data_IF_682880959972
#
_entry.id   IF_682880959972
#
_cell.length_a   1.000
_cell.length_b   1.000
_cell.length_c   1.000
_cell.angle_alpha   90.00
_cell.angle_beta   90.00
_cell.angle_gamma   90.00
#
_symmetry.space_group_name_H-M   'P 1'
#
loop_
_entity.id
_entity.type
_entity.pdbx_description
1 polymer ?
#
# COMPACT_ATOMS: atom_id res chain seq x y z
N UNK A 1 -22.68 21.28 -13.48
CA UNK A 1 -21.86 20.22 -12.78
C UNK A 1 -20.40 21.31 -13.34
N UNK A 2 -20.01 21.86 -12.53
CA UNK A 2 -18.57 22.65 -12.51
C UNK A 2 -17.32 21.87 -12.04
N UNK A 3 -15.84 21.52 -12.69
CA UNK A 3 -14.86 21.03 -12.61
C UNK A 3 -14.13 21.46 -11.56
N UNK A 4 -14.09 21.52 -10.42
CA UNK A 4 -13.05 22.25 -9.62
C UNK A 4 -11.71 22.08 -10.37
N UNK A 5 -11.54 23.04 -11.09
CA UNK A 5 -9.96 22.98 -11.69
C UNK A 5 -9.39 23.99 -10.32
N UNK A 6 -8.71 23.63 -8.84
CA UNK A 6 -8.20 24.39 -8.32
C UNK A 6 -6.91 23.45 -8.87
N UNK A 7 -5.75 24.56 -8.98
CA UNK A 7 -4.19 23.63 -8.62
C UNK A 7 -4.40 23.45 -6.49
N UNK A 8 -5.01 22.55 -6.68
CA UNK A 8 -4.41 22.32 -5.02
C UNK A 8 -2.78 21.23 -5.17
N UNK A 9 -2.40 22.17 -4.50
CA UNK A 9 -0.54 21.49 -4.54
C UNK A 9 -0.65 20.24 -4.15
N UNK A 10 0.22 19.60 -4.90
CA UNK A 10 0.25 18.35 -4.86
C UNK A 10 0.90 18.27 -3.20
N UNK A 11 0.21 17.09 -2.45
CA UNK A 11 0.78 17.00 -1.02
C UNK A 11 2.07 16.51 -0.97
N UNK A 12 2.80 16.29 0.24
CA UNK A 12 3.62 16.09 0.60
C UNK A 12 3.84 15.55 1.88
N UNK A 13 4.20 13.98 1.46
CA UNK A 13 4.52 13.25 2.43
C UNK A 13 6.14 13.33 2.96
N UNK A 14 6.10 13.69 4.38
CA UNK A 14 7.73 13.51 5.53
C UNK A 14 8.32 12.63 5.42
N UNK A 15 9.39 12.43 4.82
CA UNK A 15 10.58 11.55 5.51
C UNK A 15 11.47 11.76 6.24
N UNK A 16 12.41 11.09 7.06
CA UNK A 16 12.73 11.53 8.40
C UNK A 16 14.53 10.19 8.48
N UNK A 17 15.53 10.58 7.50
CA UNK A 17 16.38 9.61 7.77
C UNK A 17 17.43 9.48 9.39
N UNK A 18 16.96 8.37 10.00
CA UNK A 18 17.45 7.73 11.28
C UNK A 18 18.90 7.31 11.01
N UNK A 19 19.38 7.44 10.16
CA UNK A 19 20.93 7.06 9.94
C UNK A 19 21.28 7.99 8.86
N UNK A 20 22.43 8.31 7.93
CA UNK A 20 23.61 8.73 7.65
C UNK A 20 23.37 7.81 6.15
N UNK A 21 22.85 8.34 4.91
CA UNK A 21 22.66 7.20 3.41
C UNK A 21 23.32 7.95 2.44
N UNK A 22 23.87 7.49 1.75
CA UNK A 22 24.24 7.56 0.37
C UNK A 22 23.44 8.27 -0.10
N UNK A 23 23.50 9.36 -1.11
CA UNK A 23 22.73 10.10 -2.10
C UNK A 23 21.86 8.78 -3.16
N UNK A 24 22.57 8.35 -3.63
CA UNK A 24 22.39 7.50 -4.75
C UNK A 24 21.25 6.71 -4.06
N UNK A 25 20.51 6.24 -2.88
CA UNK A 25 20.18 5.26 -1.81
C UNK A 25 18.96 6.51 -1.39
N UNK A 26 18.98 7.03 -1.38
CA UNK A 26 17.40 8.82 -1.11
C UNK A 26 17.04 8.94 -2.25
N UNK A 27 18.00 8.99 -3.71
CA UNK A 27 17.40 9.22 -4.40
C UNK A 27 16.59 7.80 -5.12
N UNK A 28 17.20 6.87 -4.90
CA UNK A 28 16.32 5.29 -5.09
C UNK A 28 14.97 5.70 -4.28
N UNK A 29 14.97 5.69 -3.30
CA UNK A 29 13.96 5.87 -1.99
C UNK A 29 12.80 6.73 -2.85
N UNK A 30 13.02 7.88 -3.50
CA UNK A 30 12.46 8.75 -3.99
C UNK A 30 11.88 8.53 -5.01
N UNK A 31 12.45 7.76 -6.49
CA UNK A 31 12.46 7.45 -7.57
C UNK A 31 11.10 6.13 -7.38
N UNK A 32 12.03 5.13 -6.22
CA UNK A 32 10.51 3.95 -6.49
C UNK A 32 9.66 4.26 -5.48
N UNK A 33 9.31 5.41 -4.58
CA UNK A 33 8.01 6.15 -4.04
C UNK A 33 7.25 7.25 -5.26
N UNK A 34 7.69 7.44 -6.37
CA UNK A 34 7.40 8.04 -6.96
C UNK A 34 6.76 7.45 -7.96
N UNK A 35 7.37 5.94 -8.41
CA UNK A 35 7.20 5.09 -9.56
C UNK A 35 5.41 4.78 -9.65
N UNK A 36 4.39 4.63 -8.39
CA UNK A 36 3.32 4.03 -8.00
C UNK A 36 2.41 5.57 -7.26
N UNK A 37 3.07 6.77 -6.65
CA UNK A 37 2.07 7.88 -6.58
C UNK A 37 1.82 8.45 -7.89
N UNK A 38 1.95 8.26 -8.79
CA UNK A 38 0.90 9.27 -9.98
C UNK A 38 0.72 10.28 -9.69
N UNK A 39 1.68 11.14 -9.44
CA UNK A 39 1.72 12.72 -8.92
C UNK A 39 0.78 13.15 -8.04
N UNK A 40 -0.14 11.86 -7.45
CA UNK A 40 -0.84 12.41 -6.19
C UNK A 40 -0.26 12.81 -5.03
N UNK A 41 0.90 11.99 -5.02
CA UNK A 41 1.55 12.72 -3.27
C UNK A 41 3.66 12.92 -3.85
N UNK A 42 4.06 13.43 -3.65
CA UNK A 42 5.44 13.54 -3.24
C UNK A 42 6.05 13.32 -2.10
N UNK A 43 7.18 12.41 -2.17
CA UNK A 43 8.24 12.30 -0.71
C UNK A 43 9.16 13.43 -0.32
N UNK A 44 9.10 14.16 0.46
CA UNK A 44 10.38 15.00 1.05
C UNK A 44 11.27 14.54 2.32
N UNK A 45 12.59 13.85 1.75
CA UNK A 45 13.37 12.78 2.77
C UNK A 45 14.10 14.46 3.40
N UNK A 46 14.55 14.28 4.70
CA UNK A 46 15.28 15.49 5.43
C UNK A 46 16.24 14.33 6.41
N UNK A 47 17.26 15.34 5.94
CA UNK A 47 18.55 14.39 6.66
C UNK A 47 19.17 15.14 8.11
N UNK A 48 18.37 15.22 8.75
CA UNK A 48 18.93 15.76 10.44
C UNK A 48 19.41 14.92 11.27
N UNK A 49 20.45 14.81 11.00
CA UNK A 49 21.79 14.45 12.30
C UNK A 49 20.94 14.40 13.69
N UNK A 50 20.15 15.01 14.39
CA UNK A 50 19.75 14.74 15.49
C UNK A 50 18.74 13.82 15.75
N UNK A 51 18.05 13.32 14.52
CA UNK A 51 17.31 11.74 14.08
C UNK A 51 18.45 10.41 14.04
N UNK A 52 19.30 10.73 14.08
CA UNK A 52 20.18 9.60 13.81
C UNK A 52 20.20 8.38 15.18
N UNK A 53 19.64 7.40 14.82
CA UNK A 53 19.71 6.21 15.19
C UNK A 53 18.75 6.42 16.97
N UNK A 54 17.79 7.62 16.48
CA UNK A 54 16.17 7.48 17.55
C UNK A 54 15.29 7.07 17.07
N UNK A 55 14.23 6.66 18.11
CA UNK A 55 13.23 6.00 17.88
C UNK A 55 12.20 6.24 17.48
N UNK A 56 11.06 5.67 16.48
CA UNK A 56 9.89 6.58 16.17
C UNK A 56 9.75 7.65 17.36
N UNK A 57 8.82 6.79 18.52
CA UNK A 57 8.60 7.56 19.45
C UNK A 57 9.37 8.94 19.57
N UNK A 58 10.92 8.66 19.42
CA UNK A 58 11.42 9.98 19.95
C UNK A 58 11.63 10.93 19.12
N UNK A 59 11.69 10.54 17.76
CA UNK A 59 11.25 11.14 16.84
C UNK A 59 9.92 12.10 16.40
N UNK A 60 8.97 11.32 16.52
CA UNK A 60 7.77 11.95 17.04
C UNK A 60 7.33 13.24 17.84
N UNK A 61 7.71 12.50 19.09
CA UNK A 61 8.27 13.53 20.14
C UNK A 61 8.62 15.27 19.91
N UNK A 62 10.01 15.03 19.08
CA UNK A 62 10.63 16.17 18.64
C UNK A 62 9.74 16.43 17.70
N UNK A 63 9.36 16.36 16.74
CA UNK A 63 8.66 16.72 15.42
C UNK A 63 6.92 17.65 16.45
N UNK A 64 6.80 16.80 17.15
CA UNK A 64 5.64 17.62 18.02
C UNK A 64 5.52 18.47 18.45
N UNK A 65 6.79 19.08 19.01
CA UNK A 65 7.37 19.91 20.22
C UNK A 65 7.53 21.18 19.26
N UNK A 66 8.03 20.98 17.97
CA UNK A 66 8.19 22.05 16.81
C UNK A 66 6.44 22.36 16.27
N UNK A 67 5.74 21.36 16.01
CA UNK A 67 4.47 21.62 15.70
C UNK A 67 3.61 20.96 15.97
N UNK A 68 2.67 21.16 16.84
CA UNK A 68 1.70 20.00 17.64
C UNK A 68 0.40 19.27 16.28
N UNK A 69 0.80 19.66 15.26
CA UNK A 69 0.18 19.26 14.04
C UNK A 69 0.94 18.47 13.46
N UNK A 70 1.55 17.62 13.42
CA UNK A 70 2.38 16.52 12.99
C UNK A 70 1.86 15.42 12.44
N UNK A 71 1.81 15.63 11.21
CA UNK A 71 0.51 14.38 10.33
C UNK A 71 1.67 13.14 10.30
N UNK A 72 1.40 12.16 9.87
CA UNK A 72 1.60 10.58 9.30
C UNK A 72 3.48 11.30 8.27
N UNK A 73 4.12 10.11 9.05
CA UNK A 73 5.32 10.74 8.03
C UNK A 73 6.44 9.19 7.90
N UNK A 74 7.31 9.37 7.02
CA UNK A 74 8.40 7.92 6.89
C UNK A 74 9.34 8.10 7.63
N UNK A 75 10.35 7.16 8.16
CA UNK A 75 11.79 6.65 8.60
C UNK A 75 12.30 5.72 7.65
N UNK A 76 13.58 6.90 6.97
CA UNK A 76 14.05 5.93 6.11
C UNK A 76 15.57 5.64 6.83
N UNK A 77 15.23 4.26 7.03
CA UNK A 77 16.87 3.54 7.76
C UNK A 77 17.69 3.15 6.74
N UNK A 78 19.29 2.71 7.52
CA UNK A 78 19.87 1.37 6.59
C UNK A 78 19.24 0.58 6.53
N UNK A 79 18.57 -0.16 6.44
CA UNK A 79 17.66 -1.31 5.87
C UNK A 79 17.12 -1.04 4.85
N UNK A 80 16.48 0.20 4.48
CA UNK A 80 15.75 0.39 3.22
C UNK A 80 16.69 -0.21 1.90
N UNK A 81 18.40 -0.32 1.88
CA UNK A 81 19.11 -0.69 1.13
C UNK A 81 19.06 -1.94 1.19
N UNK A 82 18.72 -2.84 1.83
CA UNK A 82 18.60 -4.13 1.81
C UNK A 82 16.97 -4.55 1.51
N UNK A 83 15.88 -3.72 2.30
CA UNK A 83 14.56 -4.16 2.46
C UNK A 83 13.71 -3.80 1.38
N UNK A 84 14.24 -2.75 0.70
CA UNK A 84 13.29 -1.87 -0.08
C UNK A 84 12.14 -1.00 0.46
N UNK A 85 12.06 -1.44 1.84
CA UNK A 85 11.41 -0.75 2.69
C UNK A 85 11.77 0.42 4.34
N UNK A 86 10.54 0.65 4.46
CA UNK A 86 10.89 2.07 5.43
C UNK A 86 9.42 1.80 6.12
N UNK A 87 9.50 2.34 7.33
CA UNK A 87 8.73 2.58 8.77
C UNK A 87 8.19 3.75 8.38
N UNK A 88 6.73 3.44 8.20
CA UNK A 88 5.45 4.37 8.19
C UNK A 88 4.98 4.75 9.39
N UNK A 89 5.08 5.81 9.76
CA UNK A 89 5.03 6.29 12.09
C UNK A 89 3.62 7.07 11.20
N UNK A 90 2.73 6.62 12.23
CA UNK A 90 1.25 7.51 12.64
C UNK A 90 1.02 7.91 14.15
N UNK A 91 0.00 8.08 14.55
CA UNK A 91 -0.38 9.00 15.54
C UNK A 91 0.00 8.03 16.98
N UNK A 92 -0.41 8.59 17.87
CA UNK A 92 -0.10 7.50 19.29
C UNK A 92 -1.02 6.72 19.67
N UNK A 93 -0.85 5.85 19.90
CA UNK A 93 -1.70 4.88 20.36
C UNK A 93 -2.26 4.57 21.76
N UNK A 94 -3.47 4.97 21.40
CA UNK A 94 -4.29 5.20 22.76
C UNK A 94 -4.70 3.84 23.41
N UNK A 95 -4.83 4.58 24.82
CA UNK A 95 -5.23 3.45 25.55
C UNK A 95 -6.25 2.58 25.27
N UNK A 96 -7.10 2.82 24.97
CA UNK A 96 -8.42 1.63 24.44
C UNK A 96 -7.95 0.89 23.58
N UNK A 97 -6.62 1.45 22.95
CA UNK A 97 -6.41 0.29 21.82
C UNK A 97 -5.00 -0.58 22.01
N UNK A 98 -4.78 0.15 23.41
CA UNK A 98 -3.68 -1.17 23.81
C UNK A 98 -4.15 -2.10 24.72
N UNK A 99 -5.36 -1.96 25.74
CA UNK A 99 -5.97 -2.67 26.40
C UNK A 99 -6.62 -4.03 25.70
N UNK A 100 -7.02 -4.03 24.40
CA UNK A 100 -7.83 -4.56 23.52
C UNK A 100 -6.89 -5.39 22.33
N UNK A 101 -6.09 -4.62 22.02
CA UNK A 101 -5.53 -4.52 20.99
C UNK A 101 -3.79 -5.17 20.62
N UNK A 102 -2.71 -5.06 21.96
CA UNK A 102 -1.65 -4.92 21.82
C UNK A 102 -0.57 -5.52 23.01
N UNK A 103 0.42 -6.44 23.13
CA UNK A 103 1.53 -6.38 23.64
C UNK A 103 2.29 -4.95 24.45
N UNK A 104 1.55 -4.49 25.58
CA UNK A 104 2.57 -3.60 26.30
C UNK A 104 3.37 -4.29 26.91
N UNK A 105 4.76 -3.87 25.99
CA UNK A 105 6.14 -4.26 26.69
C UNK A 105 6.87 -2.85 27.58
N UNK A 106 6.04 -2.25 27.78
CA UNK A 106 6.37 -1.35 28.57
C UNK A 106 5.55 0.07 28.63
N UNK A 107 5.45 0.88 29.91
CA UNK A 107 4.32 2.17 30.31
C UNK A 107 4.66 3.36 29.41
N UNK A 108 6.06 3.08 28.73
CA UNK A 108 5.99 4.22 28.11
C UNK A 108 5.16 4.10 26.47
N UNK A 109 4.49 5.65 26.05
CA UNK A 109 3.49 6.00 25.25
C UNK A 109 4.22 4.84 23.74
N UNK A 110 3.43 4.41 22.67
CA UNK A 110 3.93 4.07 21.61
C UNK A 110 2.99 4.79 20.29
N UNK A 111 3.86 4.75 19.23
CA UNK A 111 2.79 5.44 17.84
C UNK A 111 2.62 3.81 17.31
N UNK A 112 1.60 4.12 16.36
CA UNK A 112 1.45 3.09 15.87
C UNK A 112 2.60 3.16 14.45
N UNK A 113 2.85 2.09 14.29
CA UNK A 113 3.99 2.54 13.09
C UNK A 113 4.08 0.78 12.44
N UNK A 114 4.54 0.42 11.36
CA UNK A 114 4.36 -0.45 10.17
C UNK A 114 5.76 -0.17 9.39
N UNK A 115 6.53 -1.61 9.43
CA UNK A 115 7.03 -1.56 7.91
C UNK A 115 6.45 -1.42 6.47
N UNK A 116 6.60 -0.66 5.46
CA UNK A 116 6.04 -0.57 4.12
C UNK A 116 7.10 -0.52 3.32
N UNK A 117 6.57 -1.00 1.90
CA UNK A 117 7.47 -1.39 0.91
C UNK A 117 7.30 0.29 0.28
N UNK A 118 8.54 0.40 -0.18
CA UNK A 118 8.67 1.95 -0.24
C UNK A 118 7.32 2.57 -1.61
N UNK A 119 7.23 1.06 -2.86
CA UNK A 119 6.27 1.31 -3.80
C UNK A 119 5.49 1.72 -2.99
N UNK A 120 4.64 0.88 -2.05
CA UNK A 120 3.56 0.74 -1.35
C UNK A 120 3.04 2.63 -0.37
N UNK A 121 4.08 2.64 -0.15
CA UNK A 121 3.89 3.75 0.56
C UNK A 121 2.98 4.74 0.09
N UNK A 122 2.56 5.17 -1.08
CA UNK A 122 2.18 6.29 -1.85
C UNK A 122 0.86 5.81 -1.52
N UNK A 123 0.53 4.98 -1.82
CA UNK A 123 -1.22 4.33 -1.67
C UNK A 123 -1.48 4.34 -1.00
N UNK A 124 -1.10 3.45 0.52
CA UNK A 124 -0.82 3.78 2.13
C UNK A 124 -1.30 5.14 2.45
N UNK A 125 -0.86 5.94 1.97
CA UNK A 125 -1.02 7.27 2.77
C UNK A 125 -2.33 7.97 2.18
N UNK A 126 -2.23 7.78 0.90
CA UNK A 126 -3.68 7.99 0.45
C UNK A 126 -4.67 7.51 0.79
N UNK A 127 -4.99 5.87 1.09
CA UNK A 127 -5.83 5.34 1.78
C UNK A 127 -6.56 5.76 3.24
N UNK A 128 -5.17 6.05 4.05
CA UNK A 128 -5.06 6.86 5.11
C UNK A 128 -5.40 8.33 5.61
N UNK A 129 -5.44 9.07 4.61
CA UNK A 129 -5.41 10.53 4.63
C UNK A 129 -7.32 10.32 4.24
N UNK A 130 -7.78 9.93 3.44
CA UNK A 130 -8.85 9.83 3.19
C UNK A 130 -10.11 8.78 4.72
N UNK A 131 -9.33 8.32 5.15
CA UNK A 131 -9.89 7.08 5.89
C UNK A 131 -10.49 6.11 4.98
N UNK A 132 -10.16 5.77 4.24
CA UNK A 132 -10.12 4.39 3.38
C UNK A 132 -9.45 3.30 3.96
N UNK A 133 -8.95 3.34 5.05
CA UNK A 133 -8.51 2.05 5.80
C UNK A 133 -7.26 3.06 7.00
N UNK A 134 -7.13 1.92 8.02
CA UNK A 134 -6.04 2.56 9.01
C UNK A 134 -4.82 2.07 8.88
N UNK A 135 -3.80 2.18 10.01
CA UNK A 135 -2.68 1.46 10.45
C UNK A 135 -2.86 0.07 10.74
N UNK A 136 -3.65 0.61 11.80
CA UNK A 136 -4.10 -0.73 12.49
C UNK A 136 -4.57 -1.96 12.32
N UNK A 137 -5.56 -1.82 11.06
CA UNK A 137 -5.80 -2.64 9.94
C UNK A 137 -5.08 -3.00 9.10
N UNK A 138 -4.04 -2.88 8.47
CA UNK A 138 -2.90 -3.33 7.68
C UNK A 138 -2.02 -3.42 8.36
N UNK A 139 -1.97 -3.41 9.84
CA UNK A 139 -1.12 -4.06 10.72
C UNK A 139 -1.35 -5.37 11.18
N UNK A 140 -2.54 -5.69 11.60
CA UNK A 140 -3.15 -6.57 11.64
C UNK A 140 -3.04 -8.21 9.88
N UNK A 141 -3.53 -7.59 9.17
CA UNK A 141 -2.97 -8.18 7.80
C UNK A 141 -1.59 -8.47 7.62
N UNK A 142 -0.32 -7.48 8.53
CA UNK A 142 0.71 -8.20 8.59
C UNK A 142 1.61 -8.99 9.61
N UNK A 143 0.80 -9.08 10.68
CA UNK A 143 0.75 -10.15 12.00
C UNK A 143 0.87 -10.86 12.17
N UNK A 144 1.45 -12.01 12.38
CA UNK A 144 1.40 -13.56 12.60
C UNK A 144 0.79 -13.82 13.83
N UNK A 145 0.64 -12.85 14.60
CA UNK A 145 0.43 -13.64 16.26
C UNK A 145 -0.33 -12.67 16.72
N UNK A 146 -1.27 -12.35 17.72
CA UNK A 146 -2.05 -11.81 18.19
C UNK A 146 -2.15 -12.44 19.88
N UNK A 147 -2.11 -11.00 20.79
CA UNK A 147 -2.04 -9.50 20.56
C UNK A 147 -0.75 -9.02 19.95
N UNK A 148 -0.97 -7.97 18.74
CA UNK A 148 -0.22 -7.26 18.32
C UNK A 148 0.96 -7.08 18.84
N UNK A 149 2.28 -7.11 18.52
CA UNK A 149 3.75 -6.80 19.25
C UNK A 149 4.23 -5.55 17.99
N UNK A 150 4.26 -4.22 18.21
CA UNK A 150 5.26 -3.40 17.38
C UNK A 150 6.61 -3.65 18.05
N UNK A 151 7.39 -4.05 18.16
CA UNK A 151 8.39 -4.36 18.63
C UNK A 151 8.94 -5.28 18.01
N UNK A 152 8.38 -6.47 17.61
CA UNK A 152 8.69 -7.99 17.15
C UNK A 152 8.94 -7.84 15.26
N UNK A 153 9.56 -8.60 15.28
CA UNK A 153 10.08 -8.28 13.51
C UNK A 153 8.73 -8.42 12.57
N UNK A 154 8.24 -6.99 12.03
CA UNK A 154 7.68 -6.96 10.84
C UNK A 154 7.56 -7.64 9.21
N UNK A 155 6.95 -7.97 8.98
CA UNK A 155 6.98 -8.47 7.51
C UNK A 155 6.86 -6.66 7.22
N UNK A 156 6.67 -6.57 5.65
CA UNK A 156 7.00 -5.20 4.96
C UNK A 156 5.15 -5.64 4.24
N UNK A 157 4.52 -4.20 4.79
CA UNK A 157 3.26 -4.22 4.14
C UNK A 157 3.61 -3.89 2.45
N UNK A 158 2.54 -4.84 1.17
CA UNK A 158 2.89 -5.03 -0.01
C UNK A 158 3.97 -5.70 -0.41
N UNK A 159 4.46 -6.24 0.96
CA UNK A 159 5.97 -7.32 0.07
C UNK A 159 5.79 -8.20 -1.34
N UNK A 160 4.53 -8.66 -0.55
CA UNK A 160 4.39 -9.71 -1.92
C UNK A 160 3.26 -9.01 -3.35
N UNK A 161 3.06 -8.16 -3.00
CA UNK A 161 2.88 -7.21 -3.93
C UNK A 161 4.30 -6.95 -5.21
N UNK A 162 4.97 -6.44 -4.55
CA UNK A 162 5.98 -5.14 -4.99
C UNK A 162 7.59 -6.66 -4.45
N UNK A 163 7.75 -7.47 -4.47
CA UNK A 163 8.40 -8.63 -4.49
C UNK A 163 10.28 -7.76 -5.08
N UNK A 164 11.25 -8.08 -4.62
CA UNK A 164 12.06 -7.14 -4.81
C UNK A 164 12.37 -8.10 -6.58
N UNK A 165 13.10 -7.00 -7.56
CA UNK A 165 13.71 -7.41 -8.66
C UNK A 165 14.39 -8.95 -8.76
N UNK A 166 14.66 -9.12 -7.81
CA UNK A 166 15.68 -10.65 -7.62
C UNK A 166 15.01 -11.77 -7.66
N UNK A 167 13.33 -11.46 -7.58
CA UNK A 167 12.48 -12.86 -8.07
C UNK A 167 11.75 -12.52 -9.37
N UNK A 168 12.17 -13.89 -10.55
CA UNK A 168 11.77 -13.50 -11.53
C UNK A 168 10.16 -13.20 -11.88
N UNK A 169 9.52 -13.46 -10.65
CA UNK A 169 7.59 -13.29 -10.80
C UNK A 169 7.74 -11.94 -10.76
N UNK A 170 8.08 -10.80 -12.22
CA UNK A 170 7.20 -9.84 -12.16
C UNK A 170 5.79 -9.57 -11.90
N UNK A 171 5.36 -9.10 -10.65
CA UNK A 171 3.69 -8.78 -10.44
C UNK A 171 3.62 -8.01 -11.77
N UNK A 172 2.34 -8.65 -12.88
CA UNK A 172 2.37 -7.64 -13.58
C UNK A 172 0.75 -7.68 -13.24
N UNK A 173 0.42 -6.41 -13.86
CA UNK A 173 -1.41 -5.65 -13.12
C UNK A 173 -1.84 -6.71 -14.44
N UNK A 174 -3.04 -6.72 -13.45
CA UNK A 174 -4.02 -7.68 -14.86
C UNK A 174 -4.37 -7.04 -16.02
N UNK A 175 -4.21 -7.76 -16.92
CA UNK A 175 -4.82 -7.07 -18.40
C UNK A 175 -6.53 -6.93 -18.22
N UNK A 176 -6.92 -5.73 -18.17
CA UNK A 176 -8.90 -5.40 -18.69
C UNK A 176 -8.75 -5.66 -19.63
N UNK A 177 -9.51 -6.97 -20.09
CA UNK A 177 -10.19 -7.16 -21.10
C UNK A 177 -11.64 -7.04 -21.59
N UNK A 178 -12.33 -6.72 -22.21
CA UNK A 178 -13.48 -6.75 -23.40
C UNK A 178 -13.11 -7.68 -24.31
N UNK A 179 -14.71 -8.66 -23.36
CA UNK A 179 -14.41 -10.15 -24.60
C UNK A 179 -15.61 -9.93 -25.49
N UNK A 180 -16.12 -10.23 -26.59
CA UNK A 180 -16.77 -10.30 -27.14
C UNK A 180 -18.08 -11.60 -27.29
N UNK A 181 -19.13 -11.24 -27.26
CA UNK A 181 -20.10 -12.63 -26.96
C UNK A 181 -20.08 -14.26 -27.75
N UNK A 182 -19.73 -14.79 -26.85
CA UNK A 182 -18.97 -16.21 -27.01
C UNK A 182 -17.15 -16.50 -26.68
N UNK A 183 -16.65 -15.32 -26.45
CA UNK A 183 -15.20 -15.39 -25.92
C UNK A 183 -14.86 -15.25 -24.34
N UNK A 184 -16.06 -15.55 -23.92
CA UNK A 184 -16.36 -15.63 -22.14
C UNK A 184 -17.22 -16.26 -21.53
N UNK A 185 -17.03 -16.88 -20.61
CA UNK A 185 -18.65 -17.72 -20.05
C UNK A 185 -18.94 -17.20 -18.47
N UNK A 186 -20.04 -17.82 -17.97
CA UNK A 186 -20.88 -16.93 -16.97
C UNK A 186 -20.34 -18.03 -15.76
N UNK A 187 -20.17 -17.82 -14.63
CA UNK A 187 -20.01 -18.80 -13.60
C UNK A 187 -20.87 -18.59 -11.98
N UNK A 188 -21.02 -19.15 -11.51
CA UNK A 188 -21.98 -18.55 -10.00
C UNK A 188 -20.66 -18.35 -9.27
N UNK A 189 -20.98 -17.11 -8.84
CA UNK A 189 -20.63 -16.46 -7.90
C UNK A 189 -20.03 -16.73 -6.39
N UNK A 190 -18.70 -16.86 -6.49
CA UNK A 190 -18.56 -17.47 -4.76
C UNK A 190 -16.56 -17.18 -4.74
N UNK A 191 -16.09 -15.62 -5.47
CA UNK A 191 -14.98 -15.34 -4.85
C UNK A 191 -15.17 -14.78 -3.57
N UNK A 192 -14.53 -15.41 -2.64
CA UNK A 192 -14.96 -15.54 -1.40
C UNK A 192 -14.48 -14.31 -0.40
N UNK A 193 -13.80 -13.18 -1.43
CA UNK A 193 -12.89 -12.08 -0.86
C UNK A 193 -13.94 -10.80 -1.16
N UNK A 194 -14.79 -11.23 -1.86
CA UNK A 194 -15.64 -9.68 -2.22
C UNK A 194 -17.13 -9.02 -1.67
N UNK A 195 -17.01 -8.22 -0.95
CA UNK A 195 -17.91 -7.51 -0.78
C UNK A 195 -18.45 -6.35 -1.77
N UNK A 196 -19.80 -6.51 -1.97
CA UNK A 196 -21.04 -7.31 -1.93
C UNK A 196 -20.48 -8.24 -2.48
N UNK A 197 -21.24 -9.42 -1.95
CA UNK A 197 -20.81 -10.69 -2.59
C UNK A 197 -21.36 -10.46 -4.26
N UNK A 198 -20.96 -11.61 -5.35
CA UNK A 198 -21.07 -11.23 -6.65
C UNK A 198 -22.16 -11.59 -6.87
N UNK A 199 -23.27 -12.08 -7.46
CA UNK A 199 -24.10 -13.40 -8.15
C UNK A 199 -23.30 -14.05 -8.75
N UNK A 200 -22.73 -13.14 -9.84
CA UNK A 200 -21.95 -13.80 -11.00
C UNK A 200 -20.43 -13.58 -11.18
N UNK A 201 -19.51 -14.41 -11.72
CA UNK A 201 -18.21 -14.41 -12.01
C UNK A 201 -18.28 -14.74 -13.51
N UNK A 202 -17.40 -14.34 -13.80
CA UNK A 202 -16.87 -14.22 -15.32
C UNK A 202 -15.40 -14.58 -15.98
N UNK A 203 -14.96 -15.45 -17.14
CA UNK A 203 -13.43 -15.64 -17.49
C UNK A 203 -13.88 -15.76 -18.74
N UNK A 204 -12.51 -15.23 -19.13
CA UNK A 204 -12.36 -16.00 -20.91
C UNK A 204 -12.60 -17.68 -20.82
N UNK A 205 -13.37 -18.17 -22.32
CA UNK A 205 -13.00 -19.30 -22.26
C UNK A 205 -11.20 -19.84 -23.02
N UNK A 206 -10.59 -21.06 -22.52
CA UNK A 206 -10.00 -21.17 -22.16
C UNK A 206 -8.69 -21.08 -22.89
N UNK A 207 -9.02 -21.63 -24.70
CA UNK A 207 -8.76 -21.12 -25.83
C UNK A 207 -8.31 -20.01 -25.73
N UNK A 208 -9.68 -18.91 -25.85
CA UNK A 208 -9.08 -17.55 -25.95
C UNK A 208 -8.00 -16.86 -25.05
N UNK A 209 -8.53 -17.47 -23.90
CA UNK A 209 -7.21 -17.09 -22.53
C UNK A 209 -5.62 -17.53 -23.26
N UNK A 210 -5.96 -18.48 -23.79
CA UNK A 210 -4.30 -18.74 -24.11
C UNK A 210 -3.73 -18.15 -25.18
N UNK A 211 -4.78 -17.93 -26.12
CA UNK A 211 -4.61 -17.47 -27.32
C UNK A 211 -3.43 -15.85 -26.97
N UNK A 212 -4.04 -15.25 -26.04
CA UNK A 212 -3.59 -13.82 -25.51
C UNK A 212 -2.77 -14.06 -24.53
N UNK A 213 -2.10 -15.18 -23.79
CA UNK A 213 -0.91 -15.30 -22.79
C UNK A 213 -1.62 -15.09 -21.73
N UNK A 214 -3.27 -14.78 -21.61
CA UNK A 214 -3.35 -14.68 -19.99
C UNK A 214 -4.45 -16.06 -19.30
N UNK A 215 -4.21 -15.72 -18.11
CA UNK A 215 -4.81 -16.94 -17.16
C UNK A 215 -6.36 -17.21 -17.55
N UNK A 216 -6.79 -18.70 -16.86
CA UNK A 216 -8.36 -18.60 -17.28
C UNK A 216 -9.04 -18.59 -15.93
N UNK A 217 -8.88 -17.44 -14.89
CA UNK A 217 -9.40 -17.28 -13.70
C UNK A 217 -10.43 -16.61 -13.75
N UNK A 218 -11.63 -16.64 -12.75
CA UNK A 218 -12.82 -16.33 -12.53
C UNK A 218 -12.59 -14.96 -11.79
N UNK A 219 -13.18 -13.76 -12.73
CA UNK A 219 -13.49 -12.59 -12.21
C UNK A 219 -14.55 -11.61 -12.13
N UNK A 220 -14.38 -10.63 -11.49
CA UNK A 220 -15.81 -9.69 -11.58
C UNK A 220 -15.62 -9.30 -13.15
N UNK A 221 -17.03 -8.99 -13.12
CA UNK A 221 -17.40 -8.22 -14.41
C UNK A 221 -18.34 -7.36 -14.49
N UNK A 222 -18.19 -6.64 -15.69
CA UNK A 222 -19.30 -5.49 -16.06
C UNK A 222 -19.34 -4.92 -17.24
N UNK A 223 -20.55 -4.52 -17.28
CA UNK A 223 -21.03 -3.87 -19.24
C UNK A 223 -19.71 -2.72 -19.40
N UNK A 224 -19.64 -3.00 -20.70
CA UNK A 224 -18.77 -1.78 -21.14
C UNK A 224 -19.75 -0.50 -20.96
N UNK A 225 -19.85 0.62 -21.31
CA UNK A 225 -20.11 1.82 -21.29
C UNK A 225 -20.86 2.15 -22.77
N UNK A 226 -19.71 1.73 -24.09
CA UNK A 226 -20.42 1.62 -24.94
C UNK A 226 -21.12 0.98 -25.75
N UNK A 227 -22.19 1.04 -25.68
CA UNK A 227 -23.27 -0.39 -25.93
C UNK A 227 -23.43 -1.55 -25.45
N UNK A 228 -24.76 -2.10 -25.69
CA UNK A 228 -25.20 -3.51 -25.22
C UNK A 228 -24.95 -4.18 -26.41
N UNK A 229 -23.75 -4.64 -26.73
CA UNK A 229 -23.72 -5.86 -27.93
C UNK A 229 -23.65 -6.94 -27.21
N UNK A 230 -23.52 -7.30 -26.08
CA UNK A 230 -23.54 -8.06 -25.00
C UNK A 230 -21.97 -8.69 -24.53
N UNK A 231 -21.12 -7.68 -24.81
CA UNK A 231 -19.66 -7.90 -24.57
C UNK A 231 -19.55 -7.62 -23.15
N UNK A 232 -18.72 -8.19 -22.48
CA UNK A 232 -18.22 -7.99 -20.87
C UNK A 232 -16.77 -7.29 -20.40
N UNK A 233 -16.51 -6.99 -19.76
CA UNK A 233 -15.70 -6.47 -19.44
C UNK A 233 -14.83 -6.87 -18.44
N UNK A 234 -13.85 -7.08 -17.99
CA UNK A 234 -13.25 -8.00 -16.49
C UNK A 234 -11.70 -7.76 -16.22
N UNK A 235 -11.11 -8.40 -15.59
CA UNK A 235 -9.71 -8.18 -15.23
C UNK A 235 -9.22 -9.88 -15.48
N UNK A 236 -8.37 -9.81 -15.59
CA UNK A 236 -7.67 -11.58 -15.84
C UNK A 236 -6.13 -11.11 -15.83
N UNK A 237 -5.20 -11.96 -14.97
CA UNK A 237 -3.81 -12.10 -14.71
C UNK A 237 -3.39 -12.76 -16.14
N UNK A 238 -1.83 -12.39 -16.38
CA UNK A 238 -1.17 -13.08 -17.51
C UNK A 238 -0.68 -14.34 -17.04
N UNK A 239 -0.26 -15.09 -18.15
CA UNK A 239 0.53 -16.85 -17.76
C UNK A 239 1.53 -16.10 -17.40
#
# INVERSE_FOLDING_TARGET
MRFFGQDTPTPILQGYLTSPLPANTIEKVQFDFASTADEQVRLAIHDDAEFYGKTAEEIRRALEARNPAVEDFLLVGEDVVETDAVWYVGEWVTDEEFENEMVQRSDQPVVWRMRVMVKAAPSRWIDYSIANSSIQEDIDSTVDTWPCDLNAPARAFGQDEFPRQSEPDRWRPPAYVIADPGEWEEGPGNLMDVDPPQERVYRLKKEVAEQYGLRNDWAIGWRPEAGDDGSMCFAQSYL
#
